data_IF_432372468695
#
_entry.id   IF_432372468695
#
_cell.length_a   1.000
_cell.length_b   1.000
_cell.length_c   1.000
_cell.angle_alpha   90.00
_cell.angle_beta   90.00
_cell.angle_gamma   90.00
#
_symmetry.space_group_name_H-M   'P 1'
#
loop_
_entity.id
_entity.type
_entity.pdbx_description
1 polymer ?
#
# COMPACT_ATOMS: atom_id res chain seq x y z
N UNK A 1 -26.67 -39.12 -11.59
CA UNK A 1 -27.15 -38.51 -13.28
C UNK A 1 -25.75 -37.56 -13.30
N UNK A 2 -24.59 -37.88 -13.65
CA UNK A 2 -23.59 -36.30 -13.79
C UNK A 2 -23.68 -35.49 -15.13
N UNK A 3 -23.89 -34.76 -15.08
CA UNK A 3 -24.03 -33.58 -16.31
C UNK A 3 -22.86 -33.58 -16.93
N UNK A 4 -22.74 -34.20 -18.33
CA UNK A 4 -21.60 -33.97 -18.94
C UNK A 4 -21.15 -32.41 -19.18
N UNK A 5 -21.82 -31.62 -19.42
CA UNK A 5 -21.73 -30.05 -19.92
C UNK A 5 -20.75 -29.60 -18.88
N UNK A 6 -21.01 -30.33 -17.37
CA UNK A 6 -20.39 -29.52 -16.21
C UNK A 6 -18.74 -30.11 -16.31
N UNK A 7 -18.83 -31.21 -16.74
CA UNK A 7 -17.63 -32.06 -17.06
C UNK A 7 -16.48 -31.39 -17.88
N UNK A 8 -17.22 -31.39 -19.25
CA UNK A 8 -16.60 -30.50 -20.11
C UNK A 8 -15.87 -29.30 -19.70
N UNK A 9 -16.92 -28.46 -19.47
CA UNK A 9 -15.90 -26.83 -19.03
C UNK A 9 -14.55 -27.27 -17.90
N UNK A 10 -14.66 -27.67 -16.83
CA UNK A 10 -14.08 -28.02 -15.84
C UNK A 10 -12.87 -28.34 -16.75
N UNK A 11 -13.01 -29.92 -17.58
CA UNK A 11 -11.47 -29.78 -18.33
C UNK A 11 -11.12 -28.94 -19.11
N UNK A 12 -11.55 -28.11 -19.65
CA UNK A 12 -11.55 -27.06 -20.80
C UNK A 12 -10.69 -25.55 -19.84
N UNK A 13 -11.20 -25.29 -18.55
CA UNK A 13 -10.89 -24.84 -17.81
C UNK A 13 -9.52 -25.45 -17.24
N UNK A 14 -9.06 -26.70 -17.15
CA UNK A 14 -8.00 -27.09 -16.49
C UNK A 14 -7.12 -27.11 -17.44
N UNK A 15 -7.42 -27.05 -19.17
CA UNK A 15 -6.37 -26.97 -20.21
C UNK A 15 -6.01 -25.58 -20.14
N UNK A 16 -6.98 -25.04 -20.10
CA UNK A 16 -6.18 -23.72 -20.13
C UNK A 16 -5.35 -23.22 -18.91
N UNK A 17 -5.52 -23.30 -17.77
CA UNK A 17 -5.15 -23.37 -16.52
C UNK A 17 -4.03 -24.50 -16.58
N UNK A 18 -3.33 -25.18 -17.37
CA UNK A 18 -2.36 -25.89 -17.04
C UNK A 18 -1.35 -25.06 -18.54
N UNK A 19 -2.28 -24.85 -19.25
CA UNK A 19 -1.33 -23.98 -20.78
C UNK A 19 -0.51 -22.34 -20.37
N UNK A 20 -1.40 -21.84 -19.07
CA UNK A 20 -0.75 -20.60 -18.50
C UNK A 20 0.44 -21.01 -17.36
N UNK A 21 0.54 -22.62 -17.28
CA UNK A 21 1.64 -22.79 -16.37
C UNK A 21 2.92 -23.12 -17.37
N UNK A 22 2.68 -23.51 -18.18
CA UNK A 22 3.96 -23.98 -19.44
C UNK A 22 4.44 -22.36 -20.40
N UNK A 23 4.53 -21.65 -19.90
CA UNK A 23 5.66 -20.40 -20.64
C UNK A 23 7.36 -21.26 -20.24
N UNK A 24 7.61 -21.62 -20.45
CA UNK A 24 8.90 -22.27 -21.08
C UNK A 24 10.18 -21.19 -21.56
N UNK A 25 10.48 -20.22 -20.38
CA UNK A 25 11.51 -19.44 -21.10
C UNK A 25 12.72 -20.18 -20.39
N UNK A 26 12.85 -20.51 -21.37
CA UNK A 26 14.78 -21.36 -21.46
C UNK A 26 15.42 -20.90 -22.38
N UNK A 27 15.64 -19.04 -21.65
CA UNK A 27 17.23 -18.59 -22.43
C UNK A 27 17.52 -18.38 -21.09
N UNK A 28 18.74 -18.48 -20.74
CA UNK A 28 19.35 -18.70 -19.55
C UNK A 28 19.80 -17.56 -19.20
N UNK A 29 19.57 -16.87 -17.65
CA UNK A 29 19.35 -15.49 -17.54
C UNK A 29 20.70 -15.18 -17.72
N UNK A 30 20.96 -13.71 -18.26
CA UNK A 30 22.16 -12.69 -18.19
C UNK A 30 22.35 -12.39 -16.58
N UNK A 31 23.61 -12.78 -16.31
CA UNK A 31 23.80 -12.52 -15.18
C UNK A 31 24.74 -11.51 -14.72
N UNK A 32 24.25 -10.10 -14.36
CA UNK A 32 25.23 -8.73 -14.26
C UNK A 32 26.23 -8.65 -12.99
N UNK A 33 26.87 -8.73 -12.94
CA UNK A 33 27.91 -8.25 -11.98
C UNK A 33 28.59 -7.33 -12.08
N UNK A 34 27.92 -5.68 -11.29
CA UNK A 34 28.66 -4.83 -11.37
C UNK A 34 29.70 -4.73 -10.16
N UNK A 35 30.97 -3.97 -10.10
CA UNK A 35 32.11 -4.10 -9.50
C UNK A 35 31.22 -3.54 -7.85
N UNK A 36 31.64 -3.48 -6.74
CA UNK A 36 31.40 -3.11 -5.28
C UNK A 36 31.03 -1.99 -5.10
N UNK A 37 29.37 -1.51 -5.15
CA UNK A 37 30.00 -0.47 -4.47
C UNK A 37 30.06 0.22 -2.94
N UNK A 38 30.47 0.61 -2.94
CA UNK A 38 31.33 1.65 -1.44
C UNK A 38 30.16 3.01 -1.32
N UNK A 39 29.44 2.34 -0.50
CA UNK A 39 28.12 3.56 0.37
C UNK A 39 28.50 4.32 1.21
N UNK A 40 28.27 5.23 1.68
CA UNK A 40 27.89 5.85 3.16
C UNK A 40 27.01 5.59 3.58
N UNK A 41 26.16 6.25 4.49
CA UNK A 41 24.48 6.12 5.13
C UNK A 41 23.98 7.46 4.65
N UNK A 42 24.60 8.31 3.67
CA UNK A 42 24.26 9.13 3.18
C UNK A 42 24.20 9.34 1.54
N UNK A 43 24.68 7.86 0.95
CA UNK A 43 24.60 7.91 -0.46
C UNK A 43 23.79 6.35 -0.52
N UNK A 44 22.95 6.84 -2.08
CA UNK A 44 21.97 6.19 -2.24
C UNK A 44 22.42 5.13 -3.76
N UNK A 45 22.17 4.03 -4.25
CA UNK A 45 22.18 3.65 -5.33
C UNK A 45 20.75 3.76 -6.38
N UNK A 46 21.13 4.22 -7.54
CA UNK A 46 20.04 4.83 -8.40
C UNK A 46 20.37 4.15 -9.60
N UNK A 47 19.43 3.26 -9.55
CA UNK A 47 18.90 1.98 -11.52
C UNK A 47 18.07 2.52 -12.00
N UNK A 48 18.42 3.17 -12.91
CA UNK A 48 17.86 3.80 -13.82
C UNK A 48 17.34 2.84 -15.49
N UNK A 49 16.53 2.53 -15.22
CA UNK A 49 16.16 1.24 -16.55
C UNK A 49 15.29 2.25 -17.53
N UNK A 50 15.74 2.31 -18.85
CA UNK A 50 14.68 2.79 -20.14
C UNK A 50 14.53 1.85 -20.91
N UNK A 51 13.88 1.27 -21.81
CA UNK A 51 13.29 0.76 -22.82
C UNK A 51 12.56 0.94 -24.02
N UNK A 52 12.06 0.50 -24.72
CA UNK A 52 10.98 0.57 -26.34
C UNK A 52 9.51 0.41 -25.56
N UNK A 53 9.71 -0.82 -24.68
CA UNK A 53 8.42 -1.14 -23.85
C UNK A 53 8.63 -1.38 -22.84
N UNK A 54 7.68 -2.21 -22.22
CA UNK A 54 7.74 -1.94 -20.87
C UNK A 54 8.26 -2.68 -20.16
N UNK A 55 8.94 -2.08 -19.18
CA UNK A 55 10.32 -3.53 -17.78
C UNK A 55 9.60 -3.54 -16.86
N UNK A 56 9.55 -4.85 -16.70
CA UNK A 56 9.09 -5.77 -15.69
C UNK A 56 10.20 -6.01 -14.58
N UNK A 57 10.12 -5.77 -13.31
CA UNK A 57 10.95 -5.37 -12.65
C UNK A 57 10.70 -6.52 -11.13
N UNK A 58 11.58 -6.86 -10.73
CA UNK A 58 11.09 -8.04 -9.95
C UNK A 58 12.43 -7.94 -8.41
N UNK A 59 11.52 -6.84 -7.63
CA UNK A 59 12.50 -6.27 -6.54
C UNK A 59 12.82 -7.48 -5.32
N UNK A 60 14.16 -7.48 -4.89
CA UNK A 60 14.42 -8.67 -3.82
C UNK A 60 13.65 -8.31 -2.69
N UNK A 61 13.63 -9.29 -1.71
CA UNK A 61 13.59 -9.09 -0.11
C UNK A 61 14.57 -8.77 0.43
N UNK A 62 15.12 -7.62 0.55
CA UNK A 62 16.17 -6.84 0.75
C UNK A 62 15.99 -6.93 2.35
N UNK A 63 17.24 -6.78 3.38
CA UNK A 63 17.06 -6.71 4.83
C UNK A 63 16.76 -5.52 4.97
N UNK A 64 15.30 -5.57 6.11
CA UNK A 64 14.60 -4.48 6.57
C UNK A 64 14.96 -3.55 6.63
N UNK A 65 16.26 -2.91 6.37
CA UNK A 65 17.27 -1.78 6.16
C UNK A 65 17.70 -1.05 4.94
N UNK A 66 17.21 -1.95 3.92
CA UNK A 66 17.12 -0.87 2.64
C UNK A 66 15.56 -0.46 2.48
N UNK A 67 15.58 0.46 1.90
CA UNK A 67 14.54 1.12 1.06
C UNK A 67 14.48 0.30 -0.42
N UNK A 68 13.58 0.37 -1.11
CA UNK A 68 13.55 0.46 -2.44
C UNK A 68 12.52 1.16 -2.71
N UNK A 69 12.15 2.08 -3.41
CA UNK A 69 11.80 3.20 -3.94
C UNK A 69 11.73 2.87 -5.41
N UNK A 70 10.83 2.40 -6.19
CA UNK A 70 10.45 2.63 -7.71
C UNK A 70 9.33 3.38 -8.60
N UNK A 71 9.92 4.31 -9.23
CA UNK A 71 9.21 5.33 -9.59
C UNK A 71 9.23 4.98 -11.29
N UNK A 72 7.50 5.04 -11.78
CA UNK A 72 7.47 4.77 -13.08
C UNK A 72 7.29 6.01 -13.99
N UNK A 73 8.85 6.75 -14.73
CA UNK A 73 8.66 8.03 -15.09
C UNK A 73 7.34 7.57 -16.45
N UNK A 74 6.27 8.26 -16.76
CA UNK A 74 5.82 8.64 -17.66
C UNK A 74 5.51 9.11 -18.24
N UNK A 75 6.32 9.04 -19.97
CA UNK A 75 6.63 9.96 -21.41
C UNK A 75 6.79 9.50 -22.30
N UNK A 76 7.53 9.88 -23.24
CA UNK A 76 7.77 8.95 -24.52
C UNK A 76 9.01 7.85 -24.46
N UNK A 77 9.66 7.84 -23.45
CA UNK A 77 10.52 6.50 -23.03
C UNK A 77 9.78 5.55 -21.90
N UNK A 78 9.37 4.66 -22.03
CA UNK A 78 9.10 3.55 -20.95
C UNK A 78 10.37 3.31 -19.84
N UNK A 79 10.39 3.92 -18.87
CA UNK A 79 11.41 3.59 -17.99
C UNK A 79 11.22 3.85 -16.36
N UNK A 80 11.96 3.59 -15.68
CA UNK A 80 11.75 3.32 -14.31
C UNK A 80 12.85 3.93 -13.50
N UNK A 81 12.82 4.18 -12.07
CA UNK A 81 13.79 4.38 -11.46
C UNK A 81 14.05 3.76 -10.32
N UNK A 82 14.62 2.79 -9.71
CA UNK A 82 14.67 1.88 -8.47
C UNK A 82 16.07 2.71 -8.05
N UNK A 83 15.48 3.16 -6.32
CA UNK A 83 16.38 3.76 -5.70
C UNK A 83 16.72 2.82 -4.40
N UNK A 84 18.23 2.28 -4.41
CA UNK A 84 18.48 1.33 -3.15
C UNK A 84 19.31 2.44 -1.84
N UNK A 85 18.59 2.71 -0.67
CA UNK A 85 19.47 3.43 0.51
C UNK A 85 19.75 2.64 1.63
N UNK A 86 20.66 2.90 2.62
CA UNK A 86 21.06 2.16 3.65
C UNK A 86 20.30 2.81 4.30
N UNK A 87 18.95 2.23 5.31
CA UNK A 87 17.90 3.23 6.23
C UNK A 87 18.47 2.13 7.65
N UNK A 88 18.90 2.82 8.96
CA UNK A 88 19.23 2.47 10.25
C UNK A 88 19.88 1.36 10.38
N UNK A 89 21.14 1.43 9.90
CA UNK A 89 22.25 0.25 9.44
C UNK A 89 23.10 0.35 10.30
N UNK A 90 22.92 -0.61 11.79
CA UNK A 90 23.72 -0.60 12.70
C UNK A 90 25.40 -1.19 12.50
N UNK A 91 25.56 -1.74 11.58
CA UNK A 91 27.12 -2.54 11.17
C UNK A 91 27.60 -2.02 9.63
N UNK A 92 28.70 -2.02 9.88
CA UNK A 92 29.25 -1.90 8.46
C UNK A 92 29.32 -2.91 7.60
N UNK A 93 29.25 -3.37 6.74
CA UNK A 93 29.68 -5.06 6.34
C UNK A 93 28.84 -4.62 4.65
N UNK A 94 28.99 -5.89 3.90
CA UNK A 94 28.72 -6.14 2.86
C UNK A 94 27.89 -6.92 2.69
N UNK A 95 26.77 -6.44 1.47
CA UNK A 95 25.38 -6.72 1.63
C UNK A 95 25.06 -7.81 0.05
N UNK A 96 24.39 -8.01 -0.58
CA UNK A 96 24.27 -8.83 -1.32
C UNK A 96 22.64 -8.53 -2.16
N UNK A 97 22.85 -7.86 -3.09
CA UNK A 97 21.32 -7.27 -3.59
C UNK A 97 20.95 -8.03 -5.16
N UNK A 98 20.24 -8.93 -5.48
CA UNK A 98 19.29 -9.63 -6.87
C UNK A 98 18.75 -8.66 -7.06
N UNK A 99 18.46 -8.26 -8.01
CA UNK A 99 17.53 -7.34 -8.76
C UNK A 99 17.02 -8.34 -10.61
N UNK A 100 16.37 -8.92 -10.49
CA UNK A 100 15.76 -8.86 -11.84
C UNK A 100 14.83 -8.01 -12.90
N UNK A 101 15.37 -8.27 -13.92
CA UNK A 101 14.70 -7.13 -15.08
C UNK A 101 14.12 -8.03 -16.26
N UNK A 102 12.88 -7.65 -17.22
CA UNK A 102 12.51 -8.76 -18.20
C UNK A 102 11.62 -7.71 -18.85
N UNK A 103 11.90 -7.66 -20.01
CA UNK A 103 11.46 -6.82 -20.95
C UNK A 103 11.14 -7.54 -22.48
N UNK A 104 10.03 -7.39 -23.19
CA UNK A 104 9.89 -7.97 -24.32
C UNK A 104 10.50 -7.48 -25.76
N UNK A 105 11.28 -6.34 -25.18
CA UNK A 105 12.18 -5.17 -26.04
C UNK A 105 13.43 -4.96 -25.66
N UNK A 106 14.66 -4.99 -26.56
CA UNK A 106 16.11 -4.39 -25.71
C UNK A 106 15.68 -3.00 -25.16
N UNK A 107 16.40 -2.87 -23.92
CA UNK A 107 16.53 -1.74 -22.72
C UNK A 107 17.77 -1.53 -22.01
N UNK A 108 17.99 -0.23 -21.73
CA UNK A 108 19.39 -0.25 -21.16
C UNK A 108 18.96 0.21 -19.32
N UNK A 109 20.07 -0.21 -19.21
CA UNK A 109 20.23 -0.41 -17.22
C UNK A 109 21.42 0.52 -17.16
N UNK A 110 21.40 1.82 -16.76
CA UNK A 110 22.32 2.41 -15.93
C UNK A 110 22.48 2.49 -14.04
N UNK A 111 23.88 1.83 -13.44
CA UNK A 111 23.61 1.94 -11.99
C UNK A 111 24.74 3.09 -11.83
N UNK A 112 23.98 3.80 -10.97
CA UNK A 112 24.50 5.34 -10.42
C UNK A 112 24.70 5.35 -8.86
N UNK A 113 26.09 6.03 -8.36
CA UNK A 113 25.75 6.02 -7.06
C UNK A 113 25.26 7.94 -6.40
N UNK A 114 24.34 8.17 -5.83
CA UNK A 114 24.08 9.50 -5.40
C UNK A 114 24.47 9.75 -4.16
N UNK A 115 25.13 11.02 -4.09
CA UNK A 115 25.66 11.50 -2.92
C UNK A 115 24.95 13.23 -2.60
N UNK A 116 24.45 13.64 -2.19
CA UNK A 116 23.08 14.63 -2.03
C UNK A 116 23.06 15.50 -3.70
N UNK A 117 24.30 16.22 -4.36
CA UNK A 117 24.11 16.34 -5.82
C UNK A 117 24.75 15.60 -6.79
N UNK A 118 25.73 14.96 -6.10
CA UNK A 118 26.72 14.69 -7.30
C UNK A 118 26.03 12.92 -7.72
N UNK A 119 26.39 13.03 -9.03
CA UNK A 119 25.71 11.77 -9.40
C UNK A 119 27.00 11.01 -10.25
N UNK A 120 27.83 10.24 -9.38
CA UNK A 120 28.35 9.49 -9.91
C UNK A 120 28.55 7.96 -10.70
N UNK A 121 28.48 7.44 -12.06
CA UNK A 121 28.42 7.11 -12.91
C UNK A 121 28.95 5.33 -12.65
N UNK A 122 27.90 4.56 -12.50
CA UNK A 122 29.19 3.13 -12.15
C UNK A 122 29.28 2.39 -13.02
N UNK A 123 28.18 1.90 -13.60
CA UNK A 123 28.03 1.17 -14.98
C UNK A 123 26.88 1.49 -15.63
N UNK A 124 27.00 0.96 -17.35
CA UNK A 124 25.71 0.98 -18.02
C UNK A 124 25.75 -0.75 -18.74
N UNK A 125 24.88 -0.94 -18.73
CA UNK A 125 24.49 -2.11 -19.69
C UNK A 125 23.37 -2.20 -20.82
N UNK A 126 23.33 -2.72 -21.96
CA UNK A 126 22.35 -3.10 -22.96
C UNK A 126 22.05 -3.97 -22.78
N UNK A 127 20.76 -3.98 -22.41
CA UNK A 127 19.67 -5.67 -22.19
C UNK A 127 19.48 -6.03 -23.16
N UNK A 128 19.58 -7.34 -23.61
CA UNK A 128 18.77 -8.50 -25.00
C UNK A 128 16.61 -8.00 -24.74
N UNK A 129 16.22 -8.38 -25.57
CA UNK A 129 14.78 -8.26 -25.42
C UNK A 129 14.22 -9.97 -25.32
N UNK A 130 13.53 -10.00 -24.00
CA UNK A 130 12.97 -11.48 -24.24
C UNK A 130 13.73 -12.34 -22.97
N UNK A 131 14.76 -11.81 -22.21
CA UNK A 131 15.69 -12.71 -21.39
C UNK A 131 15.86 -11.89 -20.13
N UNK A 132 16.01 -12.58 -19.38
CA UNK A 132 15.57 -12.05 -17.56
C UNK A 132 16.99 -11.42 -17.27
N UNK A 133 17.31 -10.39 -17.00
CA UNK A 133 18.16 -10.31 -16.83
C UNK A 133 18.78 -10.03 -14.83
N UNK A 134 19.49 -10.60 -14.33
CA UNK A 134 19.77 -10.59 -13.19
C UNK A 134 20.69 -9.59 -12.83
N UNK A 135 20.80 -8.74 -12.06
CA UNK A 135 21.53 -7.84 -11.62
C UNK A 135 21.87 -7.68 -9.85
N UNK A 136 23.34 -8.37 -9.47
CA UNK A 136 23.58 -8.60 -8.50
C UNK A 136 24.55 -7.73 -8.70
N UNK A 137 23.84 -6.73 -7.31
CA UNK A 137 24.78 -5.59 -6.84
C UNK A 137 25.80 -6.05 -5.31
N UNK A 138 26.84 -5.89 -5.22
CA UNK A 138 27.60 -6.15 -3.74
C UNK A 138 27.55 -4.64 -3.15
N UNK A 139 26.95 -4.27 -2.40
CA UNK A 139 26.92 -2.89 -1.39
C UNK A 139 27.98 -3.10 -0.36
N UNK A 140 28.36 -2.27 -0.64
CA UNK A 140 30.08 -2.34 0.86
C UNK A 140 29.63 -0.96 1.71
N UNK A 141 28.69 -1.21 2.91
CA UNK A 141 28.08 -0.03 3.74
C UNK A 141 29.38 0.70 4.77
N UNK A 142 30.11 1.81 4.38
CA UNK A 142 31.11 2.34 5.36
C UNK A 142 30.43 3.17 6.50
N UNK A 143 30.47 2.89 7.78
CA UNK A 143 29.14 3.95 8.89
C UNK A 143 30.38 4.75 9.28
N UNK A 144 30.53 5.97 9.21
CA UNK A 144 31.55 7.06 9.63
C UNK A 144 30.49 7.64 11.12
N UNK A 145 30.25 6.94 11.76
CA UNK A 145 29.72 7.35 13.51
C UNK A 145 28.60 6.29 13.56
N UNK A 146 27.88 6.14 14.61
CA UNK A 146 26.90 5.50 14.82
C UNK A 146 25.95 6.51 15.68
N UNK A 147 25.12 6.86 14.83
CA UNK A 147 23.72 7.68 14.87
C UNK A 147 23.22 7.14 16.36
N UNK A 148 22.92 8.06 17.04
CA UNK A 148 22.19 7.83 18.89
C UNK A 148 20.92 7.19 18.68
N UNK A 149 20.91 5.91 19.17
CA UNK A 149 19.93 5.07 19.30
C UNK A 149 18.46 5.64 19.33
N UNK A 150 18.57 6.97 19.97
CA UNK A 150 17.23 7.71 20.67
C UNK A 150 16.22 8.66 19.74
N UNK A 151 17.34 9.06 18.97
CA UNK A 151 16.91 9.88 17.41
C UNK A 151 16.70 9.22 16.40
N UNK A 152 17.32 8.05 16.36
CA UNK A 152 16.50 6.80 15.02
C UNK A 152 15.50 7.12 15.30
N UNK A 153 15.09 6.35 16.11
CA UNK A 153 13.66 5.71 16.72
C UNK A 153 12.38 6.94 16.64
N UNK A 154 12.71 7.84 17.26
CA UNK A 154 11.78 9.53 16.66
C UNK A 154 11.69 9.73 15.74
N UNK A 155 12.53 9.74 14.83
CA UNK A 155 12.92 9.75 13.28
C UNK A 155 11.67 8.72 12.63
N UNK A 156 12.16 7.67 12.85
CA UNK A 156 11.60 6.45 11.96
C UNK A 156 10.21 5.99 12.92
N UNK A 157 9.87 6.41 14.13
CA UNK A 157 8.46 6.81 14.40
C UNK A 157 7.45 7.78 13.84
N UNK A 158 8.03 8.58 13.94
CA UNK A 158 7.44 9.77 12.58
C UNK A 158 7.25 9.67 11.37
N UNK A 159 8.40 9.33 10.38
CA UNK A 159 7.92 8.88 9.10
C UNK A 159 7.43 7.81 8.72
N UNK A 160 7.06 6.68 9.57
CA UNK A 160 6.58 5.36 9.48
C UNK A 160 4.89 5.80 9.68
N UNK A 161 4.90 7.02 10.98
CA UNK A 161 3.41 7.00 10.99
C UNK A 161 2.74 7.72 10.15
N UNK A 162 3.60 8.47 9.49
CA UNK A 162 2.91 9.15 8.65
C UNK A 162 2.85 8.78 7.12
N UNK A 163 3.47 7.79 6.65
CA UNK A 163 3.66 7.61 5.15
C UNK A 163 2.71 6.26 5.08
N UNK A 164 1.89 5.73 6.29
CA UNK A 164 0.96 4.36 6.13
C UNK A 164 -0.23 5.17 6.10
N UNK A 165 -0.90 5.36 5.08
CA UNK A 165 -2.27 5.90 4.92
C UNK A 165 -3.24 4.77 5.07
N UNK A 166 -3.06 3.36 4.95
CA UNK A 166 -3.35 2.31 5.31
C UNK A 166 -3.31 1.09 5.65
N UNK A 167 -3.60 0.29 6.74
CA UNK A 167 -3.15 -1.16 7.22
C UNK A 167 -4.03 -2.22 6.83
N UNK A 168 -5.22 -2.21 6.06
CA UNK A 168 -6.04 -3.27 5.92
C UNK A 168 -6.90 -3.47 6.78
N UNK A 169 -6.71 -3.77 8.11
CA UNK A 169 -7.30 -4.08 9.56
C UNK A 169 -8.41 -2.56 9.56
N UNK A 170 -8.50 -1.80 9.30
CA UNK A 170 -9.21 -0.15 9.62
C UNK A 170 -10.81 -0.55 8.71
N UNK A 171 -10.21 -1.25 7.42
CA UNK A 171 -11.73 -1.83 6.27
C UNK A 171 -12.34 -3.15 6.82
N UNK A 172 -11.44 -3.83 7.59
CA UNK A 172 -12.83 -4.75 8.36
C UNK A 172 -13.45 -4.41 9.56
N UNK A 173 -13.15 -3.05 10.02
CA UNK A 173 -14.31 -2.67 11.01
C UNK A 173 -15.24 -1.99 10.38
N UNK A 174 -14.90 -1.18 9.33
CA UNK A 174 -15.97 -0.27 8.13
C UNK A 174 -16.88 -1.41 7.71
N UNK A 175 -16.48 -2.34 6.79
CA UNK A 175 -16.76 -3.95 6.05
C UNK A 175 -17.95 -4.50 7.22
N UNK A 176 -17.81 -4.56 8.34
CA UNK A 176 -18.80 -5.20 9.61
C UNK A 176 -19.78 -4.51 10.05
N UNK A 177 -19.56 -3.00 10.37
CA UNK A 177 -20.35 -2.40 11.38
C UNK A 177 -21.11 -1.27 10.29
N UNK A 178 -20.92 -1.04 9.34
CA UNK A 178 -21.89 -0.18 7.99
C UNK A 178 -22.67 -1.12 7.70
N UNK A 179 -22.35 -2.22 7.31
CA UNK A 179 -23.97 -3.43 6.73
C UNK A 179 -24.91 -3.47 8.38
N UNK A 180 -24.11 -3.40 9.20
CA UNK A 180 -24.66 -3.82 10.39
C UNK A 180 -26.08 -2.86 10.49
N UNK A 181 -25.42 -1.42 10.76
CA UNK A 181 -26.02 -0.25 10.94
C UNK A 181 -27.42 0.06 9.30
N UNK A 182 -26.91 -0.58 8.50
CA UNK A 182 -27.42 -0.43 7.12
C UNK A 182 -28.83 -1.06 7.68
N UNK A 183 -28.50 -2.44 8.38
CA UNK A 183 -29.71 -3.29 8.06
C UNK A 183 -30.94 -2.84 9.47
N UNK A 184 -29.92 -3.06 10.68
CA UNK A 184 -30.94 -1.93 11.09
C UNK A 184 -31.52 -0.55 10.52
N UNK A 185 -30.88 0.10 10.00
CA UNK A 185 -31.38 1.69 9.48
C UNK A 185 -32.96 1.12 8.48
N UNK A 186 -32.50 -0.08 7.59
CA UNK A 186 -33.87 -0.30 6.54
C UNK A 186 -35.21 -1.13 7.60
N UNK A 187 -34.38 -1.82 8.64
CA UNK A 187 -35.56 -2.44 9.33
C UNK A 187 -36.32 -1.66 10.24
N UNK A 188 -35.57 0.01 10.46
CA UNK A 188 -36.61 1.00 11.69
C UNK A 188 -36.75 1.75 10.41
N UNK A 189 -36.45 2.08 8.84
CA UNK A 189 -37.18 2.44 8.31
C UNK A 189 -38.82 1.42 7.59
N UNK A 190 -38.60 0.31 7.59
CA UNK A 190 -39.67 -0.48 7.41
C UNK A 190 -40.98 -0.06 8.85
N UNK A 191 -40.28 -0.04 9.83
CA UNK A 191 -41.51 -0.23 10.96
C UNK A 191 -41.92 1.21 11.61
N UNK A 192 -40.95 2.39 11.17
CA UNK A 192 -41.49 3.79 10.81
C UNK A 192 -42.36 3.98 9.73
N UNK A 193 -42.15 3.36 9.00
CA UNK A 193 -43.27 3.83 7.32
C UNK A 193 -44.75 3.07 7.43
N UNK A 194 -44.68 1.91 8.62
CA UNK A 194 -45.74 1.19 8.76
C UNK A 194 -46.21 1.89 10.38
N UNK A 195 -45.93 2.40 10.62
CA UNK A 195 -46.48 3.16 12.23
C UNK A 195 -47.30 4.46 11.95
N UNK A 196 -46.34 5.57 10.97
CA UNK A 196 -47.00 7.10 10.81
C UNK A 196 -47.59 6.68 9.39
N UNK A 197 -48.58 8.02 9.82
CA UNK A 197 -49.57 8.25 8.50
C UNK A 197 -48.84 8.82 7.13
N UNK A 198 -48.11 10.07 8.06
CA UNK A 198 -47.39 10.69 7.06
C UNK A 198 -46.01 10.41 6.90
N UNK A 199 -45.41 9.92 5.98
CA UNK A 199 -43.93 9.56 5.92
C UNK A 199 -43.51 10.41 4.46
N UNK A 200 -42.66 10.69 4.05
CA UNK A 200 -42.56 11.31 3.14
C UNK A 200 -40.58 10.27 2.57
N UNK A 201 -40.41 10.78 1.23
CA UNK A 201 -38.70 10.05 1.02
C UNK A 201 -38.33 10.94 1.57
N UNK A 202 -38.01 11.96 2.39
CA UNK A 202 -36.83 13.11 2.70
C UNK A 202 -37.16 12.42 4.34
N UNK A 203 -38.21 11.75 5.00
CA UNK A 203 -37.61 11.23 6.24
C UNK A 203 -36.95 10.09 6.24
N UNK A 204 -37.06 9.12 4.85
CA UNK A 204 -36.58 8.06 4.30
C UNK A 204 -35.01 8.28 4.59
N UNK A 205 -34.82 9.26 3.95
CA UNK A 205 -33.14 9.87 3.82
C UNK A 205 -32.66 10.15 5.10
N UNK A 206 -33.37 10.76 5.75
CA UNK A 206 -32.98 11.77 7.03
C UNK A 206 -32.74 10.39 7.89
N UNK A 207 -33.60 9.11 8.05
CA UNK A 207 -33.42 8.56 8.67
C UNK A 207 -32.49 7.39 8.45
N UNK A 208 -32.34 7.25 7.27
CA UNK A 208 -30.75 6.58 6.58
C UNK A 208 -29.48 7.13 7.26
N UNK A 209 -29.63 8.54 7.13
CA UNK A 209 -28.51 9.54 7.36
C UNK A 209 -27.96 9.30 8.96
N UNK A 210 -28.78 9.28 9.70
CA UNK A 210 -28.98 9.21 11.04
C UNK A 210 -28.09 7.41 11.33
N UNK A 211 -28.53 6.38 11.09
CA UNK A 211 -28.25 5.32 11.11
C UNK A 211 -26.54 5.45 10.26
N UNK A 212 -26.37 5.70 9.30
CA UNK A 212 -24.90 5.85 8.57
C UNK A 212 -24.00 6.69 9.43
N UNK A 213 -24.42 7.77 10.25
CA UNK A 213 -23.80 8.24 10.70
C UNK A 213 -23.23 8.36 12.23
N UNK A 214 -24.09 7.33 13.26
CA UNK A 214 -24.05 6.22 13.90
C UNK A 214 -23.13 5.30 13.54
N UNK A 215 -23.20 4.76 12.32
CA UNK A 215 -21.80 3.56 12.14
C UNK A 215 -20.49 4.18 11.67
N UNK A 216 -20.42 5.41 11.03
CA UNK A 216 -19.59 6.32 11.19
C UNK A 216 -18.85 6.86 12.39
N UNK A 217 -19.75 7.01 13.07
CA UNK A 217 -19.18 7.32 14.81
C UNK A 217 -18.75 6.22 15.44
N UNK A 218 -19.30 5.29 15.57
CA UNK A 218 -18.89 3.54 16.32
C UNK A 218 -17.75 3.18 15.44
N UNK A 219 -17.23 3.31 13.71
CA UNK A 219 -16.41 2.95 13.73
C UNK A 219 -15.22 3.48 13.95
N UNK A 220 -15.86 5.04 13.98
CA UNK A 220 -14.19 5.99 14.59
C UNK A 220 -14.32 5.74 15.93
N UNK A 221 -14.77 5.04 16.81
CA UNK A 221 -14.54 5.40 17.93
C UNK A 221 -13.56 3.83 18.36
N UNK A 222 -14.30 2.85 17.50
CA UNK A 222 -13.30 1.46 17.32
C UNK A 222 -11.86 1.78 17.10
N UNK A 223 -12.00 2.42 15.86
CA UNK A 223 -10.38 2.64 15.15
C UNK A 223 -9.42 3.72 16.03
N UNK A 224 -10.24 4.90 17.20
CA UNK A 224 -9.53 5.19 17.86
C UNK A 224 -8.79 4.34 19.42
N UNK A 225 -9.87 3.57 19.66
CA UNK A 225 -9.37 2.74 20.56
C UNK A 225 -8.30 2.00 20.26
N UNK A 226 -8.35 1.01 18.93
CA UNK A 226 -7.54 0.37 18.52
C UNK A 226 -6.14 1.07 18.34
N UNK A 227 -6.01 2.09 17.26
CA UNK A 227 -4.91 3.16 17.24
C UNK A 227 -4.57 3.23 18.43
N UNK A 228 -5.08 3.91 19.66
CA UNK A 228 -4.72 4.37 20.57
C UNK A 228 -3.82 3.25 21.41
N UNK A 229 -4.24 1.60 21.22
CA UNK A 229 -3.40 0.27 21.68
C UNK A 229 -2.73 -0.03 20.98
N UNK A 230 -2.57 0.37 19.70
CA UNK A 230 -0.91 -0.08 18.95
C UNK A 230 -0.13 1.40 18.87
N UNK A 231 -0.71 2.30 19.36
CA UNK A 231 0.15 3.26 19.73
C UNK A 231 1.40 2.88 21.20
N UNK A 232 0.20 2.99 21.68
CA UNK A 232 1.01 2.54 23.61
C UNK A 232 2.04 1.15 23.31
N UNK A 233 1.24 0.16 22.08
CA UNK A 233 2.25 -1.07 22.14
C UNK A 233 3.77 -0.99 21.23
N UNK A 234 3.14 0.02 20.29
CA UNK A 234 4.89 0.62 19.65
C UNK A 234 5.78 1.11 20.40
N UNK A 235 5.32 2.13 21.30
CA UNK A 235 6.19 2.81 22.19
C UNK A 235 6.91 1.74 23.28
N UNK A 236 6.12 1.03 23.79
CA UNK A 236 7.08 -0.03 24.74
C UNK A 236 7.25 -1.08 24.25
N UNK A 237 7.16 -1.80 22.53
CA UNK A 237 7.73 -3.05 22.38
C UNK A 237 9.15 -2.35 21.26
N UNK A 238 9.21 -0.49 21.02
CA UNK A 238 9.62 -0.41 19.97
C UNK A 238 9.40 -0.78 18.61
N UNK A 239 8.53 -0.89 17.99
CA UNK A 239 7.79 -1.44 16.87
C UNK A 239 7.28 -0.71 16.54
N UNK A 240 7.14 -0.11 14.94
CA UNK A 240 6.60 0.83 13.84
C UNK A 240 4.93 -0.11 13.81
N UNK A 241 4.16 -0.12 14.47
CA UNK A 241 2.60 -0.37 13.92
C UNK A 241 1.67 0.52 14.20
N UNK A 242 2.09 1.28 14.97
CA UNK A 242 0.95 2.52 14.80
C UNK A 242 1.04 3.18 13.28
N UNK A 243 -0.08 3.57 13.06
CA UNK A 243 -0.39 4.70 11.84
C UNK A 243 -1.14 5.53 11.88
N UNK A 244 -0.63 6.80 11.75
CA UNK A 244 -1.93 8.01 11.93
C UNK A 244 -2.45 8.42 10.82
N UNK A 245 -1.71 8.02 9.38
CA UNK A 245 -2.64 7.78 8.85
C UNK A 245 -4.20 7.21 8.68
N UNK A 246 -4.54 6.12 9.29
CA UNK A 246 -5.16 5.62 9.28
C UNK A 246 -6.32 6.34 10.59
N UNK A 247 -5.76 7.06 11.53
CA UNK A 247 -6.30 7.52 12.18
C UNK A 247 -6.66 8.70 11.60
N UNK A 248 -6.23 9.69 11.04
CA UNK A 248 -6.73 10.69 10.06
C UNK A 248 -7.52 10.43 8.95
N UNK A 249 -7.67 9.31 8.29
CA UNK A 249 -8.71 8.95 7.43
C UNK A 249 -10.21 9.00 8.07
N UNK A 250 -9.60 7.86 9.32
CA UNK A 250 -10.99 7.61 9.91
C UNK A 250 -11.87 8.92 10.41
N UNK A 251 -10.59 9.75 10.99
CA UNK A 251 -11.24 11.35 11.63
C UNK A 251 -12.05 12.07 10.40
N UNK A 252 -11.54 12.18 8.76
CA UNK A 252 -12.03 12.92 8.11
C UNK A 252 -13.03 12.14 7.56
N UNK A 253 -13.72 10.70 7.32
CA UNK A 253 -14.70 10.49 6.85
C UNK A 253 -15.66 10.28 7.95
N UNK A 254 -15.28 10.31 8.91
CA UNK A 254 -16.32 11.04 10.12
C UNK A 254 -16.95 12.17 10.23
N UNK A 255 -16.04 12.87 9.67
CA UNK A 255 -16.14 14.79 10.07
C UNK A 255 -16.99 14.97 8.71
N UNK A 256 -16.43 13.99 7.73
CA UNK A 256 -17.41 14.36 6.79
C UNK A 256 -18.77 14.27 6.43
N UNK A 257 -19.36 12.32 6.67
CA UNK A 257 -20.79 12.58 7.68
C UNK A 257 -21.28 13.47 9.05
N UNK A 258 -20.70 13.58 9.75
CA UNK A 258 -20.66 14.51 10.57
C UNK A 258 -21.42 16.01 10.07
N UNK A 259 -20.56 16.43 9.51
CA UNK A 259 -20.87 17.51 8.32
C UNK A 259 -22.46 17.31 7.76
N UNK A 260 -22.43 16.57 6.65
CA UNK A 260 -23.78 16.22 6.33
C UNK A 260 -24.96 15.86 7.32
N UNK A 261 -24.60 15.09 7.69
CA UNK A 261 -25.68 15.18 9.15
C UNK A 261 -25.85 16.48 10.21
N UNK A 262 -25.03 17.36 10.88
CA UNK A 262 -25.36 18.38 11.14
C UNK A 262 -26.43 19.39 10.23
N UNK A 263 -25.80 19.27 8.50
CA UNK A 263 -26.66 20.09 7.69
C UNK A 263 -28.13 19.92 7.47
N UNK A 264 -28.40 18.43 7.99
CA UNK A 264 -29.50 17.42 7.69
C UNK A 264 -30.45 18.22 8.87
N UNK A 265 -29.63 18.12 10.05
CA UNK A 265 -30.20 18.40 11.52
C UNK A 265 -30.75 19.77 11.64
N UNK A 266 -29.64 21.02 10.95
CA UNK A 266 -29.71 22.46 10.91
C UNK A 266 -30.97 22.88 9.83
N UNK A 267 -31.27 21.77 8.79
CA UNK A 267 -32.88 22.25 8.37
C UNK A 267 -33.94 21.18 8.89
N UNK A 268 -33.89 20.92 10.00
CA UNK A 268 -35.07 20.38 10.91
C UNK A 268 -35.69 19.23 10.06
N UNK A 269 -34.60 18.35 9.43
CA UNK A 269 -34.91 17.04 8.68
C UNK A 269 -35.78 15.84 9.71
N UNK A 270 -35.04 15.68 11.09
CA UNK A 270 -35.45 15.17 11.99
C UNK A 270 -36.71 15.25 12.75
N UNK A 271 -37.35 16.00 12.83
CA UNK A 271 -38.58 16.76 13.42
C UNK A 271 -39.59 15.63 13.45
N UNK A 272 -40.02 15.21 12.74
CA UNK A 272 -41.19 13.64 12.69
C UNK A 272 -40.03 12.43 13.01
N UNK A 273 -38.91 12.34 12.93
CA UNK A 273 -38.01 10.90 13.80
C UNK A 273 -37.54 11.10 15.80
N UNK A 274 -37.70 12.40 15.62
CA UNK A 274 -37.47 12.94 16.85
C UNK A 274 -38.59 12.72 17.74
N UNK A 275 -39.74 13.03 17.44
CA UNK A 275 -40.88 13.33 18.15
C UNK A 275 -41.03 11.65 19.40
N UNK A 276 -40.22 10.85 18.74
CA UNK A 276 -40.51 9.53 19.32
C UNK A 276 -39.77 9.71 20.65
N UNK A 277 -38.29 9.95 20.66
CA UNK A 277 -37.50 9.81 21.96
C UNK A 277 -37.51 10.90 22.69
#
# INVERSE_FOLDING_TARGET
MFNPKILLTSIFFLVILAQTMTLSFSDQPMIIHPPTISMDSSSMVNIRYAGEKDVYVVLPQLPKNFTVESAKVVGEKVGGLIIISAENMKKAGIFDCSLAFFSTAPYNLNVSLLKGNDVKPISQYICPANITVQLNLVLALNLKEPVPEGQIFIQQFFMNTFSRFASGWEFAVYLIFIPLFMVTGFLNLHDMKRKKEKWTKQDSVALILRHVFYAFLFCFIIVSIVSLGLLVYSYIFKVSLFSFGVFIFSALLFALIGLIYWLAKWRNWYDLIDEED
#
